data_IF_941408982449
#
_entry.id   IF_941408982449
#
_cell.length_a   1.000
_cell.length_b   1.000
_cell.length_c   1.000
_cell.angle_alpha   90.00
_cell.angle_beta   90.00
_cell.angle_gamma   90.00
#
_symmetry.space_group_name_H-M   'P 1'
#
loop_
_entity.id
_entity.type
_entity.pdbx_description
1 polymer ?
#
# COMPACT_ATOMS: atom_id res chain seq x y z
N UNK A 1 -6.25 -17.92 -4.35
CA UNK A 1 -5.45 -18.55 -2.76
C UNK A 1 -4.47 -17.74 -2.80
N UNK A 2 -4.37 -16.66 -1.34
CA UNK A 2 -3.55 -16.11 -1.17
C UNK A 2 -2.96 -16.74 0.20
N UNK A 3 -1.29 -16.72 0.11
CA UNK A 3 -0.76 -17.11 1.59
C UNK A 3 0.33 -16.07 1.60
N UNK A 4 0.05 -15.37 3.10
CA UNK A 4 0.61 -14.47 3.72
C UNK A 4 1.65 -15.28 4.59
N UNK A 5 2.73 -15.23 4.67
CA UNK A 5 3.62 -16.41 5.62
C UNK A 5 4.34 -15.09 6.81
N UNK A 6 4.33 -15.67 7.82
CA UNK A 6 5.15 -15.05 8.97
C UNK A 6 5.76 -15.84 9.66
N UNK A 7 6.58 -15.34 10.44
CA UNK A 7 7.85 -15.95 11.27
C UNK A 7 7.33 -15.57 12.62
N UNK A 8 7.14 -16.14 13.93
CA UNK A 8 6.65 -15.99 15.36
C UNK A 8 8.38 -16.07 15.96
N UNK A 9 8.69 -15.87 16.99
CA UNK A 9 9.57 -16.08 17.83
C UNK A 9 9.42 -16.65 19.14
N UNK A 10 9.56 -17.68 19.78
CA UNK A 10 9.19 -17.50 21.19
C UNK A 10 10.07 -16.98 22.16
N UNK A 11 9.73 -17.07 23.50
CA UNK A 11 9.90 -15.55 24.33
C UNK A 11 11.49 -15.50 24.36
N UNK A 12 11.76 -14.28 23.88
CA UNK A 12 12.98 -13.35 23.98
C UNK A 12 12.92 -13.21 25.34
N UNK A 13 13.57 -13.19 26.23
CA UNK A 13 14.36 -12.39 27.61
C UNK A 13 14.97 -11.18 27.51
N UNK A 14 15.65 -10.67 26.59
CA UNK A 14 16.50 -9.85 26.25
C UNK A 14 15.52 -8.36 25.54
N UNK A 15 16.10 -7.38 26.39
CA UNK A 15 15.46 -5.79 25.78
C UNK A 15 15.64 -5.98 24.50
N UNK A 16 14.13 -5.65 23.21
CA UNK A 16 14.24 -5.21 22.41
C UNK A 16 14.85 -4.13 21.90
N UNK A 17 14.79 -3.11 22.49
CA UNK A 17 16.25 -1.59 22.18
C UNK A 17 17.24 -2.03 22.00
N UNK A 18 17.32 -3.04 22.89
CA UNK A 18 18.93 -3.54 22.81
C UNK A 18 19.24 -4.28 21.63
N UNK A 19 18.75 -5.09 21.09
CA UNK A 19 18.44 -5.59 19.54
C UNK A 19 18.54 -4.34 18.75
N UNK A 20 17.63 -3.69 18.83
CA UNK A 20 17.47 -3.24 17.74
C UNK A 20 18.94 -1.75 17.80
N UNK A 21 19.34 -1.39 18.89
CA UNK A 21 20.93 -0.95 18.35
C UNK A 21 22.16 -1.52 18.08
N UNK A 22 22.18 -2.84 18.47
CA UNK A 22 23.01 -3.67 18.40
C UNK A 22 22.93 -4.09 16.67
N UNK A 23 21.71 -4.61 16.12
CA UNK A 23 21.75 -4.19 14.83
C UNK A 23 21.82 -3.23 14.09
N UNK A 24 21.47 -2.07 14.33
CA UNK A 24 21.65 -0.68 14.26
C UNK A 24 22.90 -0.67 13.79
N UNK A 25 24.24 -0.59 15.14
CA UNK A 25 25.12 -0.38 14.93
C UNK A 25 25.77 -1.42 13.79
N UNK A 26 25.89 -2.52 14.09
CA UNK A 26 25.92 -3.48 12.59
C UNK A 26 25.64 -3.60 11.47
N UNK A 27 24.63 -2.95 11.26
CA UNK A 27 24.12 -2.22 9.57
C UNK A 27 24.82 -1.56 9.03
N UNK A 28 25.12 -0.15 10.59
CA UNK A 28 25.57 0.74 9.61
C UNK A 28 27.18 0.43 9.77
N UNK A 29 27.71 -0.47 10.00
CA UNK A 29 29.06 -0.82 9.97
C UNK A 29 29.12 -1.64 8.64
N UNK A 30 28.26 -2.42 8.29
CA UNK A 30 27.92 -3.14 6.83
C UNK A 30 27.71 -2.44 5.66
N UNK A 31 27.04 -1.13 5.80
CA UNK A 31 26.87 -0.15 5.35
C UNK A 31 27.93 0.39 5.13
N UNK A 32 28.71 0.80 5.49
CA UNK A 32 30.36 1.48 4.83
C UNK A 32 31.20 0.25 4.49
N UNK A 33 30.98 -0.95 4.38
CA UNK A 33 31.60 -1.92 3.46
C UNK A 33 31.04 -2.29 2.13
N UNK A 34 29.50 -2.23 1.91
CA UNK A 34 28.54 -2.34 1.11
C UNK A 34 28.48 -1.72 -0.38
N UNK A 35 29.53 -0.36 -0.15
CA UNK A 35 28.97 1.05 -1.07
C UNK A 35 30.13 0.40 -2.75
N UNK A 36 29.71 -0.63 -3.01
CA UNK A 36 30.59 -1.07 -4.09
C UNK A 36 30.00 -2.41 -4.75
N UNK A 37 28.80 -2.60 -4.87
CA UNK A 37 28.02 -3.50 -5.40
C UNK A 37 26.30 -3.50 -5.64
N UNK A 38 25.92 -2.74 -6.58
CA UNK A 38 24.91 -2.06 -7.48
C UNK A 38 25.04 -3.09 -8.97
N UNK A 39 24.16 -3.92 -9.00
CA UNK A 39 23.77 -5.05 -10.43
C UNK A 39 23.45 -6.20 -10.28
N UNK A 40 22.09 -6.46 -10.61
CA UNK A 40 21.54 -8.16 -10.70
C UNK A 40 19.92 -7.74 -11.06
N UNK A 41 19.42 -8.47 -12.10
CA UNK A 41 18.41 -8.40 -12.47
C UNK A 41 17.65 -9.40 -11.67
N UNK A 42 16.25 -8.93 -11.23
CA UNK A 42 15.06 -9.94 -10.77
C UNK A 42 14.48 -10.24 -11.29
N UNK A 43 14.16 -11.62 -10.92
CA UNK A 43 13.03 -12.90 -10.86
C UNK A 43 11.96 -12.82 -9.56
N UNK A 44 10.89 -12.68 -10.39
CA UNK A 44 10.17 -12.15 -9.78
C UNK A 44 9.10 -13.73 -9.20
N UNK A 45 8.78 -14.12 -8.08
CA UNK A 45 8.25 -15.13 -7.71
C UNK A 45 6.82 -14.70 -6.94
N UNK A 46 5.65 -15.55 -8.09
CA UNK A 46 4.53 -14.97 -8.15
C UNK A 46 3.94 -16.27 -7.51
N UNK A 47 3.77 -15.87 -6.09
CA UNK A 47 2.44 -16.95 -5.30
C UNK A 47 1.23 -16.00 -4.63
N UNK A 48 0.29 -16.47 -5.03
CA UNK A 48 -0.88 -15.40 -4.85
C UNK A 48 -0.56 -14.10 -3.85
N UNK A 49 -0.47 -12.95 -4.55
CA UNK A 49 0.01 -11.73 -3.48
C UNK A 49 -1.25 -11.07 -3.43
N UNK A 50 -1.58 -10.76 -1.62
CA UNK A 50 -3.00 -10.03 -1.57
C UNK A 50 -3.19 -8.54 -1.62
N UNK A 51 -3.65 -7.94 -1.97
CA UNK A 51 -3.98 -6.83 -2.00
C UNK A 51 -3.58 -6.07 -0.35
N UNK A 52 -2.89 -4.83 -0.51
CA UNK A 52 -2.22 -3.72 0.72
C UNK A 52 -3.41 -3.79 1.80
N UNK A 53 -4.72 -3.84 1.68
CA UNK A 53 -5.52 -3.69 2.57
C UNK A 53 -6.20 -4.56 2.87
N UNK A 54 -6.13 -5.99 2.36
CA UNK A 54 -6.39 -7.30 3.25
C UNK A 54 -5.55 -7.54 3.63
N UNK A 55 -4.53 -7.71 3.52
CA UNK A 55 -2.73 -7.83 4.01
C UNK A 55 -2.66 -7.26 5.15
N UNK A 56 -2.90 -5.95 5.60
CA UNK A 56 -2.92 -4.80 6.70
C UNK A 56 -4.36 -6.03 7.78
N UNK A 57 -5.47 -6.18 7.36
CA UNK A 57 -6.13 -6.80 8.12
C UNK A 57 -5.72 -8.25 8.70
N UNK A 58 -5.06 -9.30 7.61
CA UNK A 58 -4.22 -10.05 8.24
C UNK A 58 -3.31 -10.02 9.03
N UNK A 59 -2.34 -9.01 8.99
CA UNK A 59 -0.71 -8.77 9.52
C UNK A 59 -1.69 -7.76 11.07
N UNK A 60 -2.76 -7.78 11.46
CA UNK A 60 -3.47 -7.14 12.97
C UNK A 60 -3.85 -8.39 13.28
N UNK A 61 -4.59 -9.51 12.52
CA UNK A 61 -5.18 -10.38 13.28
C UNK A 61 -4.01 -11.66 13.24
N UNK A 62 -2.79 -11.76 12.83
CA UNK A 62 -1.33 -11.98 13.53
C UNK A 62 -0.44 -11.33 14.81
N UNK A 63 -0.41 -10.04 14.87
CA UNK A 63 -0.57 -9.12 16.03
C UNK A 63 -1.52 -9.92 16.96
N UNK A 64 -2.14 -9.69 17.28
CA UNK A 64 -3.22 -10.30 18.03
C UNK A 64 -2.85 -12.01 18.51
N UNK A 65 -2.32 -12.49 17.40
CA UNK A 65 -2.11 -13.70 17.68
C UNK A 65 -0.80 -13.98 18.47
N UNK A 66 0.29 -13.18 18.01
CA UNK A 66 2.12 -13.11 18.55
C UNK A 66 1.53 -12.38 20.02
N UNK A 67 0.96 -11.29 19.85
CA UNK A 67 0.57 -10.92 21.44
C UNK A 67 0.32 -11.85 22.18
N UNK A 68 -0.75 -12.49 21.85
CA UNK A 68 -1.86 -13.85 22.73
C UNK A 68 -1.01 -15.13 22.98
N UNK A 69 0.04 -14.98 22.57
CA UNK A 69 1.08 -16.33 22.70
C UNK A 69 2.47 -15.47 23.08
N UNK A 70 2.31 -14.24 23.30
CA UNK A 70 3.38 -13.76 23.86
C UNK A 70 4.76 -13.87 22.49
N UNK A 71 4.77 -13.81 21.85
CA UNK A 71 5.29 -14.10 20.19
C UNK A 71 6.51 -12.42 19.81
N UNK A 72 7.09 -12.67 19.25
CA UNK A 72 7.68 -11.47 18.66
C UNK A 72 7.34 -11.74 17.05
N UNK A 73 6.63 -10.76 16.59
CA UNK A 73 6.15 -10.91 15.15
C UNK A 73 6.91 -10.28 14.58
N UNK A 74 7.83 -11.30 13.35
CA UNK A 74 8.28 -10.75 12.11
C UNK A 74 7.26 -10.32 11.12
N UNK A 75 7.44 -9.16 10.83
CA UNK A 75 6.74 -8.33 9.74
C UNK A 75 7.14 -8.52 8.49
N UNK A 76 6.78 -8.89 7.43
CA UNK A 76 7.09 -9.13 5.98
C UNK A 76 7.55 -7.93 5.08
N UNK A 77 8.44 -7.90 4.37
CA UNK A 77 8.36 -7.07 3.61
C UNK A 77 7.56 -6.70 2.33
N UNK A 78 7.73 -6.17 1.69
CA UNK A 78 6.24 -5.42 0.29
C UNK A 78 7.15 -5.95 -0.71
N UNK A 79 6.35 -6.40 -2.23
CA UNK A 79 6.42 -6.03 -3.22
C UNK A 79 5.01 -5.38 -4.01
N UNK A 80 5.19 -4.47 -4.83
CA UNK A 80 4.44 -4.07 -6.13
C UNK A 80 3.07 -3.60 -4.66
N UNK A 81 2.93 -3.21 -3.55
CA UNK A 81 1.70 -3.09 -2.65
C UNK A 81 1.28 -3.97 -2.04
N UNK A 82 1.98 -5.33 -2.12
CA UNK A 82 1.47 -6.52 -1.60
C UNK A 82 2.54 -7.16 -0.50
N UNK A 83 2.19 -7.37 0.67
CA UNK A 83 2.63 -8.02 1.78
C UNK A 83 3.35 -9.74 1.03
N UNK A 84 4.75 -9.78 1.70
CA UNK A 84 5.76 -11.52 0.75
C UNK A 84 6.87 -11.06 1.31
N UNK A 85 7.01 -12.75 2.14
CA UNK A 85 8.14 -13.02 2.37
C UNK A 85 9.64 -12.35 1.39
N UNK A 86 8.60 -12.13 0.19
CA UNK A 86 10.09 -12.47 -1.47
C UNK A 86 9.99 -10.73 -1.43
N UNK A 87 9.34 -10.00 -0.84
CA UNK A 87 9.51 -8.42 -0.92
C UNK A 87 10.69 -7.97 -0.68
N UNK A 88 11.25 -7.01 -1.43
CA UNK A 88 12.18 -5.79 -1.80
C UNK A 88 12.02 -4.98 -0.49
N UNK A 89 11.33 -4.64 -0.46
CA UNK A 89 11.07 -3.30 0.21
C UNK A 89 10.67 -3.44 1.66
N UNK A 90 11.29 -3.40 2.87
CA UNK A 90 11.10 -3.97 4.47
C UNK A 90 9.93 -2.97 4.98
N UNK A 91 8.83 -3.45 5.97
CA UNK A 91 8.05 -3.16 6.68
C UNK A 91 8.09 -1.56 7.06
N UNK A 92 9.10 -1.25 7.94
CA UNK A 92 9.66 0.08 8.49
C UNK A 92 10.38 1.02 7.51
N UNK A 93 10.34 1.26 5.98
CA UNK A 93 10.93 1.86 5.00
C UNK A 93 9.05 2.47 4.59
N UNK A 94 7.77 1.43 4.62
CA UNK A 94 7.05 2.00 3.97
C UNK A 94 5.80 2.63 5.35
N UNK A 95 5.99 1.72 6.68
CA UNK A 95 5.57 1.97 7.69
C UNK A 95 5.98 2.31 8.84
N UNK A 96 5.46 3.23 10.22
CA UNK A 96 5.70 3.37 11.28
C UNK A 96 5.85 2.07 12.48
N UNK A 97 7.04 1.24 12.34
CA UNK A 97 6.90 -0.06 13.33
C UNK A 97 6.20 0.30 14.51
N UNK A 98 7.00 1.46 14.77
CA UNK A 98 6.73 2.15 16.67
C UNK A 98 5.66 2.14 17.24
N UNK A 99 4.76 2.94 15.94
CA UNK A 99 3.15 2.70 15.74
C UNK A 99 2.54 1.65 15.57
N UNK A 100 3.10 1.00 14.45
CA UNK A 100 2.40 -0.63 14.56
C UNK A 100 2.41 -1.64 16.00
N UNK A 101 3.30 -1.76 16.44
CA UNK A 101 3.70 -2.06 17.94
C UNK A 101 2.36 -1.75 18.84
N UNK A 102 2.50 -0.20 19.16
CA UNK A 102 1.94 0.42 20.06
C UNK A 102 0.40 -0.01 19.91
N UNK A 103 0.04 0.04 18.51
CA UNK A 103 -1.53 -0.10 17.97
C UNK A 103 -2.37 -1.23 18.60
N UNK A 104 -0.94 -2.02 17.95
CA UNK A 104 -1.44 -3.49 18.26
C UNK A 104 -1.33 -4.26 19.47
N UNK A 105 -0.08 -3.67 20.56
CA UNK A 105 0.06 -4.37 21.63
C UNK A 105 1.11 -5.55 21.27
N UNK A 106 2.19 -5.40 20.24
CA UNK A 106 2.85 -6.58 20.05
C UNK A 106 4.22 -5.80 20.13
N UNK A 107 4.92 -7.22 20.22
CA UNK A 107 6.55 -6.73 19.67
C UNK A 107 6.48 -7.14 18.17
N UNK A 108 7.43 -6.32 17.66
CA UNK A 108 7.62 -6.70 16.50
C UNK A 108 9.13 -5.74 15.67
N UNK A 109 9.10 -6.87 14.75
CA UNK A 109 10.71 -7.03 13.98
C UNK A 109 10.66 -6.93 12.59
N UNK A 110 10.90 -6.09 12.14
CA UNK A 110 11.27 -6.06 10.06
C UNK A 110 11.75 -7.52 10.12
N UNK A 111 11.52 -8.17 8.75
CA UNK A 111 12.55 -9.05 8.44
C UNK A 111 13.82 -8.98 7.95
N UNK A 112 14.36 -8.03 7.75
CA UNK A 112 15.41 -7.81 7.74
C UNK A 112 16.37 -7.94 8.81
N UNK A 113 15.87 -7.56 10.12
CA UNK A 113 16.42 -7.30 11.32
C UNK A 113 16.36 -9.26 11.92
N UNK A 114 15.11 -9.52 11.47
CA UNK A 114 14.64 -11.45 11.79
C UNK A 114 16.33 -11.75 11.21
N UNK A 115 16.61 -11.70 9.74
CA UNK A 115 17.91 -12.02 8.74
C UNK A 115 18.86 -11.93 9.51
N UNK A 116 19.31 -10.43 9.91
CA UNK A 116 20.38 -10.93 10.59
C UNK A 116 20.76 -11.43 12.27
N UNK A 117 19.64 -11.01 12.71
CA UNK A 117 20.00 -12.12 13.84
C UNK A 117 20.12 -13.21 13.83
N UNK A 118 19.42 -14.00 12.89
CA UNK A 118 19.03 -15.51 12.44
C UNK A 118 20.98 -15.77 12.14
N UNK A 119 21.50 -14.76 11.17
CA UNK A 119 22.86 -15.20 10.51
C UNK A 119 23.64 -15.08 11.59
N UNK A 120 23.51 -13.95 12.57
CA UNK A 120 24.55 -13.98 13.70
C UNK A 120 24.57 -15.43 14.96
N UNK A 121 23.60 -16.14 14.83
CA UNK A 121 23.21 -17.06 15.37
C UNK A 121 24.98 -18.76 14.87
N UNK A 122 25.20 -18.74 16.03
CA UNK A 122 26.26 -20.02 16.09
C UNK A 122 25.42 -21.05 15.31
N UNK A 123 26.17 -22.02 14.24
CA UNK A 123 25.28 -23.43 13.49
C UNK A 123 24.37 -24.10 13.53
N UNK A 124 23.50 -23.67 14.82
CA UNK A 124 22.42 -24.75 15.05
C UNK A 124 21.55 -23.40 13.97
N UNK A 125 21.11 -24.54 13.25
CA UNK A 125 19.59 -24.15 12.29
C UNK A 125 18.25 -23.95 13.37
N UNK A 126 17.67 -23.16 13.31
CA UNK A 126 16.07 -22.77 14.10
C UNK A 126 15.27 -23.58 13.94
N UNK A 127 14.56 -24.40 14.98
CA UNK A 127 13.55 -25.23 14.81
C UNK A 127 12.57 -24.41 14.09
N UNK A 128 11.88 -25.15 13.34
CA UNK A 128 10.32 -24.32 12.32
C UNK A 128 9.29 -25.26 12.50
N UNK A 129 8.06 -24.43 12.67
CA UNK A 129 6.92 -25.29 12.52
C UNK A 129 6.14 -24.71 11.55
N UNK A 130 5.49 -25.52 10.24
CA UNK A 130 4.41 -24.81 9.53
C UNK A 130 3.32 -25.02 10.27
N UNK A 131 2.92 -23.82 9.98
CA UNK A 131 1.07 -23.89 10.40
C UNK A 131 0.12 -23.14 8.60
N UNK A 132 -0.74 -23.49 8.59
CA UNK A 132 -1.72 -23.39 7.34
C UNK A 132 -3.40 -22.62 8.18
N UNK A 133 -3.51 -21.78 7.96
CA UNK A 133 -4.38 -21.34 8.71
C UNK A 133 -5.53 -20.64 7.62
N UNK A 134 -6.61 -21.30 7.17
CA UNK A 134 -7.79 -21.25 6.51
C UNK A 134 -8.86 -21.10 6.88
N UNK A 135 -9.94 -20.43 5.88
CA UNK A 135 -11.31 -21.00 6.03
C UNK A 135 -11.78 -21.79 5.25
N UNK A 136 -12.82 -22.75 6.07
CA UNK A 136 -13.67 -23.51 5.17
C UNK A 136 -15.10 -23.09 4.45
N UNK A 137 -15.46 -23.16 3.31
CA UNK A 137 -17.03 -22.73 3.19
C UNK A 137 -18.20 -23.70 3.41
N UNK A 138 -17.98 -25.01 4.01
CA UNK A 138 -18.60 -25.88 4.37
C UNK A 138 -18.71 -25.95 6.22
N UNK A 139 -20.01 -26.22 6.33
CA UNK A 139 -20.55 -26.21 7.77
C UNK A 139 -20.27 -27.74 8.26
N UNK A 140 -19.03 -28.29 8.87
CA UNK A 140 -18.53 -29.28 8.69
C UNK A 140 -16.91 -29.55 8.84
N UNK A 141 -16.32 -29.35 10.70
CA UNK A 141 -15.03 -30.32 10.81
C UNK A 141 -13.74 -29.28 10.81
N UNK A 142 -13.20 -29.62 11.92
CA UNK A 142 -11.77 -30.00 12.86
C UNK A 142 -11.81 -28.72 13.56
N UNK A 143 -11.80 -28.33 14.38
CA UNK A 143 -11.21 -27.31 15.62
C UNK A 143 -10.13 -28.21 16.28
N UNK A 144 -9.06 -28.57 15.24
CA UNK A 144 -7.38 -28.86 16.01
C UNK A 144 -6.79 -28.82 14.58
N UNK A 145 -5.35 -28.39 15.07
CA UNK A 145 -4.02 -28.98 14.45
C UNK A 145 -4.43 -29.89 13.97
N UNK A 146 -4.38 -30.24 12.02
CA UNK A 146 -4.00 -31.51 11.54
C UNK A 146 -3.10 -31.76 10.77
N UNK A 147 -1.68 -32.97 10.86
CA UNK A 147 -1.18 -32.68 9.90
C UNK A 147 -1.46 -32.51 8.51
N UNK A 148 -1.07 -31.95 7.68
CA UNK A 148 -1.01 -31.86 6.03
C UNK A 148 -0.48 -33.53 5.45
N UNK A 149 -1.30 -33.93 4.93
CA UNK A 149 -0.94 -35.57 4.89
C UNK A 149 -0.02 -35.11 3.49
N UNK A 150 0.13 -34.20 2.52
CA UNK A 150 1.23 -34.22 1.67
C UNK A 150 1.55 -32.60 1.65
N UNK A 151 3.01 -32.63 2.00
CA UNK A 151 3.93 -31.29 1.82
C UNK A 151 4.20 -31.04 0.46
N UNK A 152 3.68 -31.10 -0.70
CA UNK A 152 3.42 -30.27 -1.85
C UNK A 152 1.98 -29.41 -1.64
N UNK A 153 1.43 -29.39 -0.79
CA UNK A 153 0.06 -28.79 -0.23
C UNK A 153 0.69 -27.25 0.23
N UNK A 154 1.98 -27.29 0.40
CA UNK A 154 2.80 -26.50 1.35
C UNK A 154 4.10 -26.85 0.82
N UNK A 155 4.50 -26.20 -0.34
CA UNK A 155 5.90 -25.37 -0.94
C UNK A 155 5.94 -24.35 -0.18
N UNK A 156 7.16 -24.32 0.77
CA UNK A 156 7.21 -22.54 1.01
C UNK A 156 7.96 -22.11 -0.03
N UNK A 157 7.78 -20.94 -0.40
CA UNK A 157 8.37 -20.12 -1.68
C UNK A 157 9.44 -20.49 -1.77
N UNK A 158 10.32 -20.04 -2.75
CA UNK A 158 11.89 -20.16 -2.81
C UNK A 158 12.26 -19.47 -2.49
N UNK A 159 12.05 -18.21 -1.71
CA UNK A 159 12.96 -17.25 -0.94
C UNK A 159 12.61 -17.91 0.65
N UNK A 160 11.90 -18.42 0.89
CA UNK A 160 11.53 -19.30 2.38
C UNK A 160 12.45 -20.22 2.84
N UNK A 161 12.97 -21.51 1.12
CA UNK A 161 13.59 -22.43 1.63
C UNK A 161 14.99 -21.62 1.86
N UNK A 162 15.93 -20.40 1.43
CA UNK A 162 16.91 -19.47 1.56
C UNK A 162 16.84 -19.08 3.12
N UNK A 163 15.76 -19.15 4.14
CA UNK A 163 15.77 -19.07 5.58
C UNK A 163 16.72 -19.74 6.37
N UNK A 164 17.64 -20.71 5.78
CA UNK A 164 18.17 -21.64 6.66
C UNK A 164 17.34 -22.22 8.00
N UNK A 165 15.89 -22.25 7.71
CA UNK A 165 15.07 -22.70 8.44
C UNK A 165 15.25 -24.29 8.79
N UNK A 166 14.53 -24.98 9.70
CA UNK A 166 14.96 -26.63 9.96
C UNK A 166 13.43 -27.06 10.29
N UNK A 167 13.00 -27.35 8.91
CA UNK A 167 11.47 -28.05 8.90
C UNK A 167 11.62 -29.94 9.14
N UNK A 168 12.68 -30.06 8.44
CA UNK A 168 13.11 -31.26 8.54
C UNK A 168 12.23 -32.57 9.04
N UNK A 169 11.71 -32.13 10.29
CA UNK A 169 11.24 -33.15 11.05
C UNK A 169 9.53 -33.26 11.52
N UNK A 170 9.19 -32.31 10.46
CA UNK A 170 7.85 -31.66 11.19
C UNK A 170 7.09 -31.54 10.00
N UNK A 171 5.07 -32.07 9.90
CA UNK A 171 4.68 -31.67 9.00
C UNK A 171 4.09 -30.48 8.94
N UNK A 172 3.93 -29.55 7.84
CA UNK A 172 2.90 -28.51 8.10
C UNK A 172 1.94 -29.01 8.49
N UNK A 173 1.01 -28.42 9.67
CA UNK A 173 -0.29 -28.17 10.50
C UNK A 173 -1.28 -27.71 9.85
N UNK A 174 -2.19 -27.80 9.47
CA UNK A 174 -3.42 -27.23 8.84
C UNK A 174 -4.72 -26.79 10.23
N UNK A 175 -4.86 -25.61 9.94
CA UNK A 175 -6.22 -25.15 10.64
C UNK A 175 -7.14 -24.68 9.62
N UNK A 176 -8.71 -25.27 10.15
CA UNK A 176 -9.75 -24.70 9.44
C UNK A 176 -10.68 -23.82 9.86
N UNK A 177 -10.90 -22.70 10.20
CA UNK A 177 -11.62 -21.79 10.55
C UNK A 177 -13.49 -21.79 9.85
N UNK A 178 -14.00 -22.15 10.97
CA UNK A 178 -15.44 -21.96 10.79
C UNK A 178 -16.13 -20.73 10.61
N UNK A 179 -16.79 -20.19 9.16
CA UNK A 179 -17.38 -19.18 8.76
C UNK A 179 -18.53 -18.42 9.71
N UNK A 180 -18.69 -19.71 10.86
CA UNK A 180 -19.50 -19.30 11.98
C UNK A 180 -19.13 -18.86 13.56
N UNK A 181 -17.88 -18.63 13.31
CA UNK A 181 -17.02 -18.50 14.20
C UNK A 181 -16.75 -19.34 15.66
N UNK A 182 -15.57 -19.63 16.06
CA UNK A 182 -15.37 -20.27 17.14
C UNK A 182 -14.11 -19.97 17.77
N UNK A 183 -14.09 -19.16 18.91
CA UNK A 183 -13.61 -18.79 19.47
C UNK A 183 -12.09 -19.76 19.75
N UNK A 184 -12.15 -21.06 19.50
CA UNK A 184 -11.21 -22.08 19.99
C UNK A 184 -9.48 -21.94 19.42
N UNK A 185 -9.76 -21.16 18.03
CA UNK A 185 -8.04 -20.75 17.45
C UNK A 185 -7.19 -20.69 18.48
N UNK A 186 -7.07 -19.35 19.50
CA UNK A 186 -6.00 -18.66 20.51
C UNK A 186 -5.99 -20.44 21.42
N UNK A 187 -7.31 -20.85 22.16
CA UNK A 187 -7.07 -21.62 22.84
C UNK A 187 -5.71 -22.92 22.23
N UNK A 188 -6.32 -23.11 21.19
CA UNK A 188 -5.45 -24.63 20.39
C UNK A 188 -4.45 -24.15 20.18
N UNK A 189 -4.19 -23.05 19.71
CA UNK A 189 -3.00 -22.57 18.89
C UNK A 189 -1.71 -22.34 20.41
N UNK A 190 -2.58 -22.03 21.84
CA UNK A 190 -1.75 -21.80 23.14
C UNK A 190 -1.02 -23.63 23.28
N UNK A 191 -2.00 -24.27 23.32
CA UNK A 191 -2.00 -25.54 23.62
C UNK A 191 -0.83 -26.35 22.74
N UNK A 192 -0.65 -25.85 21.33
CA UNK A 192 0.03 -26.46 20.55
C UNK A 192 1.04 -25.42 20.52
N UNK A 193 1.37 -23.94 21.21
CA UNK A 193 2.88 -23.47 21.39
C UNK A 193 3.65 -24.40 22.66
N UNK A 194 2.57 -24.86 23.70
CA UNK A 194 3.52 -25.11 24.59
C UNK A 194 4.19 -26.74 24.35
N UNK A 195 3.35 -27.20 23.48
CA UNK A 195 4.09 -28.64 22.73
C UNK A 195 5.35 -28.07 21.64
N UNK A 196 4.92 -27.48 20.96
CA UNK A 196 6.08 -26.66 20.03
C UNK A 196 7.30 -26.55 21.02
N UNK A 197 7.41 -25.30 21.75
CA UNK A 197 8.23 -25.15 22.58
C UNK A 197 8.82 -26.59 23.61
N UNK A 198 8.49 -27.55 23.73
CA UNK A 198 8.54 -28.96 24.56
C UNK A 198 9.77 -29.54 23.35
N UNK A 199 9.15 -29.30 22.08
CA UNK A 199 9.93 -30.23 20.84
C UNK A 199 11.65 -28.90 20.33
N UNK A 200 11.21 -28.04 20.75
CA UNK A 200 12.62 -27.19 19.84
C UNK A 200 11.98 -26.33 19.11
N UNK A 201 10.71 -25.76 18.77
CA UNK A 201 10.50 -25.02 17.51
C UNK A 201 10.76 -23.81 18.12
N UNK A 202 11.66 -22.98 17.37
CA UNK A 202 12.05 -21.44 18.00
C UNK A 202 10.95 -20.79 16.71
N UNK A 203 10.64 -20.72 15.75
CA UNK A 203 9.88 -20.65 14.79
C UNK A 203 8.44 -21.07 14.21
N UNK A 204 7.34 -19.79 14.00
CA UNK A 204 6.38 -20.52 13.34
C UNK A 204 6.18 -19.87 12.50
N UNK A 205 5.92 -20.83 11.69
CA UNK A 205 5.90 -20.42 9.89
C UNK A 205 4.35 -20.05 9.20
N UNK A 206 3.44 -18.74 9.46
CA UNK A 206 2.14 -19.15 9.39
C UNK A 206 1.19 -18.77 8.14
N UNK A 207 1.22 -19.04 7.28
CA UNK A 207 0.42 -19.07 6.21
C UNK A 207 -1.04 -18.75 6.78
N UNK A 208 -1.44 -17.49 6.81
CA UNK A 208 -2.38 -17.05 6.85
C UNK A 208 -3.85 -16.90 5.94
N UNK A 209 -5.01 -17.43 5.46
CA UNK A 209 -5.67 -17.51 4.27
C UNK A 209 -7.27 -17.08 4.64
N UNK A 210 -7.30 -16.96 5.84
CA UNK A 210 -8.46 -16.92 6.31
C UNK A 210 -9.70 -15.50 5.55
N UNK A 211 -10.71 -15.10 5.51
CA UNK A 211 -11.30 -14.19 4.84
C UNK A 211 -11.90 -13.27 6.07
N UNK A 212 -12.62 -13.70 7.23
CA UNK A 212 -13.23 -13.07 8.42
C UNK A 212 -12.04 -12.91 9.38
N UNK A 213 -12.41 -11.63 10.31
CA UNK A 213 -11.73 -11.51 11.31
C UNK A 213 -12.05 -11.60 12.40
N UNK A 214 -11.71 -13.13 12.34
CA UNK A 214 -12.21 -14.18 13.55
C UNK A 214 -11.40 -13.60 15.19
N UNK A 215 -10.14 -12.47 14.82
CA UNK A 215 -9.13 -12.23 15.55
C UNK A 215 -9.43 -11.14 16.05
N UNK A 216 -9.88 -9.93 15.54
CA UNK A 216 -10.53 -8.70 15.48
C UNK A 216 -11.31 -8.20 14.72
N UNK A 217 -12.25 -8.20 15.99
CA UNK A 217 -13.39 -6.95 15.55
C UNK A 217 -12.92 -5.70 15.16
N UNK A 218 -12.00 -5.15 14.76
CA UNK A 218 -11.03 -4.11 14.34
C UNK A 218 -11.85 -3.48 13.51
N UNK A 219 -12.61 -2.22 13.69
CA UNK A 219 -12.76 -1.37 12.65
C UNK A 219 -12.16 -1.03 11.91
N UNK A 220 -12.09 -0.44 10.42
CA UNK A 220 -11.41 -0.25 9.44
C UNK A 220 -10.00 1.22 10.05
N UNK A 221 -10.92 2.06 10.74
CA UNK A 221 -10.12 3.10 11.51
C UNK A 221 -9.27 2.92 12.41
N UNK A 222 -9.31 1.76 13.22
CA UNK A 222 -8.20 0.87 13.94
C UNK A 222 -7.04 0.25 13.17
N UNK A 223 -7.48 -0.20 12.18
CA UNK A 223 -6.81 -0.45 11.38
C UNK A 223 -5.94 0.28 10.88
N UNK A 224 -6.55 1.76 10.55
CA UNK A 224 -5.27 2.87 9.77
C UNK A 224 -4.83 3.59 11.30
N UNK A 225 -5.32 3.31 11.57
CA UNK A 225 -3.98 3.86 12.90
C UNK A 225 -3.16 2.93 13.29
N UNK A 226 -3.01 1.64 13.09
CA UNK A 226 -2.39 0.77 12.90
C UNK A 226 -0.97 0.56 11.94
N UNK A 227 -1.42 1.11 10.35
CA UNK A 227 -0.88 1.37 9.51
C UNK A 227 -0.47 2.53 9.39
N UNK A 228 0.29 3.70 10.20
CA UNK A 228 0.70 4.83 9.84
C UNK A 228 1.90 4.76 9.04
N UNK A 229 2.09 5.61 7.81
CA UNK A 229 3.76 5.65 7.04
C UNK A 229 4.27 6.16 7.55
N UNK A 230 5.82 5.48 7.12
CA UNK A 230 7.21 6.15 7.70
C UNK A 230 7.26 7.72 8.14
N UNK A 231 8.14 8.40 8.60
CA UNK A 231 8.48 9.84 8.89
C UNK A 231 8.66 10.54 7.85
N UNK A 232 9.10 9.70 6.82
CA UNK A 232 9.89 10.02 5.76
C UNK A 232 8.75 10.18 4.41
N UNK A 233 7.97 9.51 4.60
CA UNK A 233 6.51 9.51 3.41
C UNK A 233 6.13 10.93 4.13
N UNK A 234 5.97 11.61 5.04
CA UNK A 234 5.24 11.95 5.37
C UNK A 234 5.95 13.40 4.98
N UNK A 235 7.10 13.46 5.18
CA UNK A 235 7.79 14.66 5.10
C UNK A 235 7.83 14.59 3.36
N UNK A 236 7.73 13.83 2.48
CA UNK A 236 7.79 14.05 1.46
C UNK A 236 6.36 14.58 0.85
N UNK A 237 5.39 13.80 1.59
CA UNK A 237 3.71 14.47 0.95
C UNK A 237 3.80 16.03 1.48
N UNK A 238 4.53 16.12 2.58
CA UNK A 238 4.32 18.11 2.87
C UNK A 238 5.03 18.63 2.25
N UNK A 239 6.37 18.23 2.30
CA UNK A 239 7.18 19.16 0.47
C UNK A 239 6.12 18.83 -0.75
N UNK A 240 5.71 18.11 -1.30
CA UNK A 240 4.79 18.35 -2.30
C UNK A 240 3.57 19.55 -2.17
N UNK A 241 3.02 19.39 -1.19
CA UNK A 241 2.11 20.70 -0.88
C UNK A 241 2.79 21.54 -0.68
N UNK A 242 3.80 21.95 0.40
CA UNK A 242 4.33 23.21 0.16
C UNK A 242 5.01 23.55 -1.32
N UNK A 243 5.36 22.64 -2.31
CA UNK A 243 5.45 23.11 -3.66
C UNK A 243 4.49 24.08 -4.20
N UNK A 244 3.33 23.51 -4.21
CA UNK A 244 1.97 24.16 -4.67
C UNK A 244 1.94 25.58 -4.29
N UNK A 245 2.90 26.07 -3.23
CA UNK A 245 2.35 27.28 -2.29
C UNK A 245 0.94 27.66 -1.34
N UNK A 246 0.79 28.69 -1.14
CA UNK A 246 0.36 28.96 -0.22
C UNK A 246 -1.50 29.58 -0.48
N UNK A 247 -1.60 29.02 -1.78
CA UNK A 247 -3.34 29.01 -1.94
C UNK A 247 -4.25 28.14 -1.65
N UNK A 248 -5.13 28.24 -1.63
CA UNK A 248 -6.13 27.29 -1.35
C UNK A 248 -6.35 25.77 -1.89
N UNK A 249 -6.02 24.81 -1.63
CA UNK A 249 -5.61 23.54 -2.44
C UNK A 249 -7.04 22.64 -2.56
N UNK A 250 -7.54 22.20 -3.37
CA UNK A 250 -8.40 21.12 -3.53
C UNK A 250 -7.77 20.19 -4.39
N UNK A 251 -7.77 18.83 -3.27
CA UNK A 251 -7.27 17.55 -3.77
C UNK A 251 -8.25 17.13 -4.59
N UNK A 252 -8.19 16.21 -5.57
CA UNK A 252 -8.99 15.33 -6.13
C UNK A 252 -8.38 14.08 -6.23
N UNK A 253 -9.23 12.76 -5.90
CA UNK A 253 -9.01 11.65 -6.51
C UNK A 253 -9.83 10.87 -7.46
N UNK A 254 -9.57 10.91 -8.60
CA UNK A 254 -10.27 9.99 -9.52
C UNK A 254 -9.88 8.61 -9.96
N UNK A 255 -10.29 7.63 -9.77
CA UNK A 255 -10.36 6.32 -10.22
C UNK A 255 -11.41 6.13 -10.98
N UNK A 256 -10.59 6.02 -12.46
CA UNK A 256 -10.91 5.52 -14.07
C UNK A 256 -11.33 4.26 -14.34
N UNK A 257 -10.50 3.58 -13.05
CA UNK A 257 -10.57 2.16 -13.78
C UNK A 257 -12.24 1.32 -13.32
N UNK A 258 -12.93 0.97 -14.71
CA UNK A 258 -14.19 0.33 -14.85
C UNK A 258 -15.40 1.64 -14.87
N UNK A 259 -14.65 2.45 -15.30
CA UNK A 259 -15.85 3.58 -15.98
C UNK A 259 -15.63 3.13 -17.33
N UNK A 260 -16.76 3.51 -18.17
CA UNK A 260 -17.05 3.30 -19.09
C UNK A 260 -16.14 4.60 -20.31
N UNK A 261 -15.84 4.61 -21.56
CA UNK A 261 -14.77 5.34 -22.48
C UNK A 261 -15.66 6.61 -22.76
N UNK A 262 -17.33 6.20 -23.17
CA UNK A 262 -18.14 7.31 -23.41
C UNK A 262 -18.80 8.06 -22.27
N UNK A 263 -18.12 7.63 -21.09
CA UNK A 263 -19.04 8.26 -19.77
C UNK A 263 -17.83 9.64 -19.02
N UNK A 264 -16.73 8.89 -19.37
CA UNK A 264 -15.12 9.13 -18.69
C UNK A 264 -15.13 11.31 -19.55
N UNK A 265 -15.33 11.31 -20.64
CA UNK A 265 -15.83 12.60 -21.37
C UNK A 265 -16.71 13.06 -20.68
N UNK A 266 -17.84 13.07 -20.41
CA UNK A 266 -18.92 13.76 -19.02
C UNK A 266 -18.39 13.56 -17.60
N UNK A 267 -17.88 13.14 -17.24
CA UNK A 267 -17.09 12.93 -16.03
C UNK A 267 -15.92 14.06 -16.36
N UNK A 268 -15.24 14.02 -17.22
CA UNK A 268 -13.78 14.58 -17.09
C UNK A 268 -14.51 16.33 -17.08
N UNK A 269 -15.49 16.65 -17.92
CA UNK A 269 -16.04 17.75 -18.12
C UNK A 269 -16.92 18.23 -16.46
N UNK A 270 -17.64 17.42 -16.45
CA UNK A 270 -18.23 17.70 -14.79
C UNK A 270 -17.02 17.54 -14.02
N UNK A 271 -16.05 17.40 -13.90
CA UNK A 271 -14.88 17.72 -12.46
C UNK A 271 -14.83 18.91 -13.10
N UNK A 272 -14.12 19.35 -14.22
CA UNK A 272 -13.52 20.92 -14.77
C UNK A 272 -14.43 21.64 -14.25
N UNK A 273 -15.64 21.66 -14.87
CA UNK A 273 -16.80 22.89 -14.33
C UNK A 273 -16.71 22.77 -12.82
N UNK A 274 -16.46 21.76 -12.19
CA UNK A 274 -16.64 22.19 -10.54
C UNK A 274 -14.97 22.83 -9.96
N UNK A 275 -14.28 22.15 -10.40
CA UNK A 275 -13.11 23.25 -10.22
C UNK A 275 -12.73 24.24 -10.62
N UNK A 276 -13.53 25.02 -11.56
CA UNK A 276 -13.78 26.39 -12.21
C UNK A 276 -14.45 27.08 -11.12
N UNK A 277 -15.79 26.06 -10.31
CA UNK A 277 -16.67 26.79 -9.43
C UNK A 277 -16.05 27.35 -8.11
N UNK A 278 -15.45 26.62 -8.05
CA UNK A 278 -14.28 26.64 -6.45
C UNK A 278 -13.34 27.35 -6.89
N UNK A 279 -12.66 27.90 -8.04
CA UNK A 279 -11.73 28.70 -8.30
C UNK A 279 -12.71 30.07 -8.47
N UNK A 280 -13.57 30.40 -8.93
CA UNK A 280 -14.52 31.79 -8.35
C UNK A 280 -15.23 31.71 -7.15
N UNK A 281 -15.84 31.03 -6.45
CA UNK A 281 -16.38 30.98 -5.17
C UNK A 281 -15.61 30.82 -4.35
N UNK A 282 -14.84 30.18 -3.96
CA UNK A 282 -13.52 29.71 -2.82
C UNK A 282 -12.28 30.25 -2.61
N UNK A 283 -12.34 31.02 -3.65
CA UNK A 283 -10.24 31.14 -3.98
C UNK A 283 -9.87 29.99 -4.32
N UNK A 284 -10.03 28.38 -4.73
CA UNK A 284 -8.83 27.43 -4.60
C UNK A 284 -8.11 28.16 -5.99
N UNK A 285 -6.96 28.37 -5.63
CA UNK A 285 -6.30 28.20 -6.88
C UNK A 285 -5.05 27.40 -7.00
N UNK A 286 -5.20 26.17 -6.31
CA UNK A 286 -4.33 25.56 -6.49
C UNK A 286 -4.90 23.61 -6.47
N UNK A 287 -4.43 23.05 -7.76
CA UNK A 287 -5.61 21.29 -7.68
C UNK A 287 -4.74 20.33 -7.59
N UNK A 288 -4.65 19.28 -6.49
CA UNK A 288 -3.82 18.22 -6.39
C UNK A 288 -4.57 17.08 -7.47
N UNK A 289 -3.90 16.52 -8.60
CA UNK A 289 -5.19 15.38 -8.91
C UNK A 289 -4.37 14.17 -8.76
N UNK A 290 -4.92 13.13 -8.06
CA UNK A 290 -4.38 11.67 -7.91
C UNK A 290 -5.75 10.96 -8.80
N UNK A 291 -4.93 9.79 -9.62
CA UNK A 291 -5.34 9.29 -10.07
C UNK A 291 -5.09 8.21 -10.97
N UNK A 292 -5.57 7.07 -10.78
CA UNK A 292 -5.27 5.20 -11.04
C UNK A 292 -4.84 5.45 -12.89
N UNK A 293 -4.81 6.48 -13.41
CA UNK A 293 -4.81 6.58 -15.16
C UNK A 293 -3.50 7.51 -15.22
N UNK A 294 -2.18 6.83 -16.14
CA UNK A 294 -1.09 7.12 -16.27
C UNK A 294 -1.28 8.89 -17.17
N UNK A 295 -1.62 9.96 -16.78
CA UNK A 295 -1.49 10.70 -16.96
C UNK A 295 -0.03 11.34 -18.30
N UNK A 296 1.21 11.36 -17.51
CA UNK A 296 2.65 11.18 -18.00
C UNK A 296 2.48 10.43 -19.19
N UNK A 297 1.51 9.92 -20.05
CA UNK A 297 2.18 8.75 -21.00
C UNK A 297 1.16 9.62 -21.71
N UNK A 298 0.56 10.48 -21.93
CA UNK A 298 -0.68 11.41 -22.95
C UNK A 298 -0.25 12.45 -23.58
N UNK A 299 -0.69 12.75 -24.48
CA UNK A 299 -0.42 13.70 -25.67
C UNK A 299 -0.93 14.83 -24.52
N UNK A 300 -0.37 15.91 -25.05
CA UNK A 300 -0.58 17.30 -24.01
C UNK A 300 -0.41 17.25 -22.61
N UNK A 301 0.86 16.39 -21.85
CA UNK A 301 0.62 16.23 -20.48
C UNK A 301 1.78 17.21 -19.90
N UNK A 302 2.88 17.05 -21.13
CA UNK A 302 4.07 17.64 -20.92
C UNK A 302 3.14 20.05 -21.40
N UNK A 303 2.26 20.05 -22.19
CA UNK A 303 1.79 21.52 -22.14
C UNK A 303 0.92 21.69 -20.84
N UNK A 304 0.57 20.82 -19.90
CA UNK A 304 -0.09 20.99 -18.82
C UNK A 304 0.31 20.92 -17.96
N UNK A 305 1.25 20.32 -17.75
CA UNK A 305 2.23 20.15 -16.25
C UNK A 305 3.69 20.48 -16.53
N UNK A 306 3.82 21.17 -17.71
CA UNK A 306 5.64 21.53 -18.06
C UNK A 306 6.19 20.53 -18.80
N UNK A 307 7.53 20.82 -19.09
CA UNK A 307 8.22 19.90 -19.79
C UNK A 307 9.03 19.03 -19.13
N UNK A 308 9.74 19.27 -17.75
CA UNK A 308 10.33 18.95 -16.63
C UNK A 308 9.56 18.20 -15.97
N UNK A 309 8.21 18.11 -15.82
CA UNK A 309 7.47 16.76 -15.41
C UNK A 309 7.01 15.83 -16.27
N UNK A 310 7.34 15.74 -17.43
CA UNK A 310 7.27 14.97 -18.73
C UNK A 310 8.66 13.97 -18.80
N UNK A 311 9.48 14.20 -17.69
CA UNK A 311 10.28 13.29 -17.82
C UNK A 311 11.68 13.35 -18.90
N UNK A 312 11.42 14.57 -19.55
CA UNK A 312 12.56 14.95 -20.42
C UNK A 312 14.08 15.02 -19.42
N UNK A 313 14.36 13.92 -19.68
CA UNK A 313 16.42 13.88 -19.50
C UNK A 313 16.74 14.62 -21.27
N UNK A 314 17.53 15.13 -20.89
CA UNK A 314 17.46 16.26 -22.54
C UNK A 314 17.94 15.45 -23.41
N UNK A 315 17.91 16.26 -24.40
CA UNK A 315 18.47 16.66 -25.88
C UNK A 315 18.54 15.63 -26.74
N UNK A 316 17.47 15.65 -27.92
CA UNK A 316 17.30 16.30 -29.12
C UNK A 316 16.56 16.80 -29.95
N UNK A 317 16.66 17.70 -30.91
CA UNK A 317 15.80 18.22 -31.65
C UNK A 317 15.11 17.68 -33.34
N UNK A 318 13.86 17.80 -33.08
CA UNK A 318 13.33 17.75 -34.65
C UNK A 318 12.57 16.34 -35.19
N UNK A 319 12.27 15.80 -34.87
CA UNK A 319 11.03 14.72 -35.67
C UNK A 319 9.37 14.62 -35.20
N UNK A 320 8.52 14.16 -35.80
CA UNK A 320 6.80 14.63 -35.82
C UNK A 320 6.55 12.75 -35.29
N UNK A 321 7.97 12.00 -34.87
CA UNK A 321 7.37 10.39 -34.27
C UNK A 321 7.55 10.39 -33.44
N UNK A 322 6.88 11.16 -32.18
CA UNK A 322 7.61 11.47 -30.99
C UNK A 322 6.38 10.62 -30.33
N UNK A 323 5.39 10.37 -30.20
CA UNK A 323 4.15 9.29 -30.24
C UNK A 323 4.60 7.76 -29.64
N UNK A 324 5.48 7.21 -30.24
CA UNK A 324 5.64 5.39 -29.68
C UNK A 324 7.05 5.62 -29.13
N UNK A 325 8.25 6.49 -29.22
CA UNK A 325 9.20 6.91 -28.06
C UNK A 325 9.00 7.33 -26.95
N UNK A 326 7.77 7.96 -26.52
CA UNK A 326 7.86 8.34 -25.31
C UNK A 326 6.95 6.70 -24.32
N UNK A 327 6.53 6.14 -25.43
CA UNK A 327 5.85 4.88 -24.36
C UNK A 327 6.89 4.06 -24.21
N UNK A 328 8.09 4.51 -25.06
CA UNK A 328 9.37 3.25 -24.89
C UNK A 328 10.38 4.02 -23.90
N UNK A 329 10.51 5.01 -24.10
CA UNK A 329 11.42 5.38 -22.84
C UNK A 329 11.51 5.56 -21.46
N UNK A 330 9.68 5.65 -21.25
CA UNK A 330 9.17 5.37 -19.47
C UNK A 330 9.45 4.06 -19.01
N UNK A 331 9.37 3.20 -19.95
CA UNK A 331 9.53 1.60 -19.91
C UNK A 331 7.77 1.61 -19.71
N UNK A 332 7.33 -0.30 -20.21
CA UNK A 332 5.88 -0.29 -19.81
C UNK A 332 5.08 0.58 -18.97
N UNK A 333 4.93 1.67 -19.30
CA UNK A 333 4.09 2.72 -18.34
C UNK A 333 3.10 1.64 -17.58
N UNK A 334 3.18 1.31 -16.98
CA UNK A 334 2.16 0.07 -15.85
C UNK A 334 0.80 1.21 -14.86
N UNK A 335 -0.21 0.85 -15.53
CA UNK A 335 -1.28 1.88 -14.48
C UNK A 335 -0.56 1.43 -13.44
N UNK A 336 -1.55 2.46 -12.67
CA UNK A 336 -1.07 2.28 -11.48
C UNK A 336 -2.34 1.39 -10.54
N UNK A 337 -3.06 1.04 -11.34
CA UNK A 337 -3.66 0.31 -11.33
C UNK A 337 -3.55 -1.11 -12.24
N UNK A 338 -3.34 -2.51 -11.24
CA UNK A 338 -3.08 -4.02 -12.14
C UNK A 338 -4.45 -4.65 -12.76
N UNK A 339 -5.72 -3.41 -12.46
CA UNK A 339 -7.24 -4.07 -13.29
C UNK A 339 -7.65 -2.61 -14.13
N UNK A 340 -6.73 -1.83 -14.08
CA UNK A 340 -7.21 -0.42 -15.46
C UNK A 340 -6.46 -0.98 -16.59
N UNK A 341 -7.10 -1.21 -17.88
CA UNK A 341 -6.33 -1.70 -18.98
C UNK A 341 -6.72 -1.01 -20.18
N UNK A 342 -6.29 0.37 -20.24
CA UNK A 342 -6.08 1.20 -20.74
C UNK A 342 -6.80 1.13 -22.23
N UNK A 343 -7.59 1.56 -23.37
CA UNK A 343 -7.78 1.57 -24.53
C UNK A 343 -7.93 2.85 -25.07
N UNK A 344 -7.78 2.84 -26.43
CA UNK A 344 -7.53 3.95 -27.27
C UNK A 344 -8.37 5.05 -26.90
N UNK A 345 -9.75 4.57 -26.76
CA UNK A 345 -11.15 5.44 -26.63
C UNK A 345 -11.15 6.01 -25.06
N UNK A 346 -9.85 5.51 -23.51
CA UNK A 346 -9.77 5.65 -22.81
C UNK A 346 -8.61 6.85 -23.24
N UNK A 347 -7.42 6.84 -23.82
CA UNK A 347 -6.51 7.66 -24.05
C UNK A 347 -6.66 9.07 -24.80
N UNK A 348 -8.02 8.71 -25.47
CA UNK A 348 -8.06 9.62 -26.23
C UNK A 348 -9.32 10.80 -24.86
N UNK A 349 -10.12 10.11 -24.61
CA UNK A 349 -11.20 10.70 -23.11
C UNK A 349 -10.10 11.56 -22.24
N UNK A 350 -8.77 11.23 -21.87
CA UNK A 350 -7.89 11.79 -20.80
C UNK A 350 -7.70 12.57 -21.60
N UNK A 351 -6.89 12.56 -22.43
CA UNK A 351 -6.24 13.38 -23.13
C UNK A 351 -7.20 14.39 -23.38
N UNK A 352 -8.25 14.46 -23.98
CA UNK A 352 -9.13 15.50 -24.05
C UNK A 352 -9.14 16.04 -22.54
N UNK A 353 -9.27 15.17 -21.88
CA UNK A 353 -9.79 15.79 -20.22
C UNK A 353 -8.26 16.77 -20.03
N UNK A 354 -7.49 16.55 -20.32
CA UNK A 354 -5.90 17.04 -19.56
C UNK A 354 -6.01 18.41 -20.94
N UNK A 355 -6.24 18.58 -21.77
CA UNK A 355 -6.53 19.72 -22.62
C UNK A 355 -7.38 20.87 -21.99
N UNK A 356 -8.37 20.38 -21.99
CA UNK A 356 -10.16 21.16 -21.38
C UNK A 356 -9.25 21.58 -19.56
N UNK A 357 -8.86 21.13 -18.79
CA UNK A 357 -8.51 21.16 -17.51
C UNK A 357 -7.20 21.92 -17.66
N UNK A 358 -5.88 21.86 -18.70
CA UNK A 358 -5.09 23.17 -18.80
C UNK A 358 -5.48 24.60 -19.53
N UNK A 359 -6.71 24.34 -20.62
CA UNK A 359 -6.77 25.72 -21.11
C UNK A 359 -7.82 26.57 -19.84
N UNK A 360 -8.66 25.69 -19.24
CA UNK A 360 -9.44 26.22 -18.42
C UNK A 360 -8.86 26.59 -16.93
N UNK A 361 -7.81 25.49 -16.68
CA UNK A 361 -7.01 26.46 -15.06
C UNK A 361 -6.34 28.05 -15.82
N UNK A 362 -5.65 27.77 -16.61
CA UNK A 362 -4.70 29.04 -17.18
C UNK A 362 -6.23 30.34 -16.54
N UNK A 363 -7.05 30.11 -17.44
CA UNK A 363 -8.43 31.10 -17.66
C UNK A 363 -8.85 31.94 -16.20
N UNK A 364 -8.53 30.90 -14.93
CA UNK A 364 -8.76 31.53 -13.48
C UNK A 364 -7.99 31.10 -12.76
N UNK A 365 -6.49 30.95 -13.48
CA UNK A 365 -5.45 31.17 -12.26
C UNK A 365 -4.90 29.74 -11.42
N UNK A 366 -5.83 28.92 -12.21
CA UNK A 366 -5.76 27.61 -11.16
C UNK A 366 -4.57 26.93 -11.59
N UNK A 367 -3.48 26.60 -10.02
CA UNK A 367 -2.01 25.67 -10.62
C UNK A 367 -2.15 24.16 -10.80
N UNK A 368 -2.01 23.34 -11.36
CA UNK A 368 -2.11 22.15 -11.44
C UNK A 368 -1.27 21.55 -11.26
N UNK A 369 -1.02 20.17 -9.99
CA UNK A 369 0.22 19.62 -9.87
C UNK A 369 -0.68 17.85 -10.09
N UNK A 370 0.04 16.90 -10.02
CA UNK A 370 0.05 15.48 -10.00
C UNK A 370 1.52 15.45 -9.11
N UNK A 371 1.73 14.01 -8.92
CA UNK A 371 2.68 13.15 -7.74
C UNK A 371 3.72 13.30 -8.84
N UNK A 372 3.89 12.83 -10.14
CA UNK A 372 4.63 13.04 -11.28
C UNK A 372 5.15 14.60 -11.56
N UNK A 373 4.56 15.01 -11.46
CA UNK A 373 4.47 16.43 -11.56
C UNK A 373 5.41 17.42 -11.04
N UNK A 374 5.44 17.14 -9.64
CA UNK A 374 6.21 17.29 -8.86
C UNK A 374 7.67 16.65 -8.34
N UNK A 375 7.51 15.52 -8.28
CA UNK A 375 8.53 14.29 -8.11
C UNK A 375 10.05 14.90 -8.44
N UNK A 376 10.28 15.30 -9.63
CA UNK A 376 11.78 16.02 -9.92
C UNK A 376 11.94 16.65 -8.81
N UNK A 377 11.11 17.52 -8.47
CA UNK A 377 11.71 18.79 -8.04
C UNK A 377 11.76 18.45 -5.91
N UNK A 378 11.25 17.44 -5.75
CA UNK A 378 10.76 17.33 -4.40
C UNK A 378 12.22 16.83 -3.39
N UNK A 379 12.67 17.35 -2.08
CA UNK A 379 13.53 17.02 -1.63
C UNK A 379 13.71 15.32 -1.15
N UNK A 380 13.82 14.28 -1.85
CA UNK A 380 14.44 13.14 -1.57
C UNK A 380 15.41 12.11 -1.85
N UNK A 381 16.22 12.78 0.01
CA UNK A 381 17.48 12.20 0.40
C UNK A 381 17.61 10.50 0.32
N UNK A 382 16.48 10.04 0.11
CA UNK A 382 16.23 8.60 0.09
C UNK A 382 15.86 7.94 -1.21
N UNK A 383 15.55 8.29 -1.99
CA UNK A 383 15.18 7.85 -3.54
C UNK A 383 13.46 7.55 -3.61
N UNK A 384 12.83 7.57 -2.39
CA UNK A 384 11.79 7.73 -2.29
C UNK A 384 10.78 8.05 -3.69
N UNK A 385 10.89 9.13 -3.91
CA UNK A 385 9.73 9.57 -5.19
C UNK A 385 10.30 8.84 -6.09
N UNK A 386 11.18 8.07 -6.15
CA UNK A 386 11.90 7.30 -7.28
C UNK A 386 10.58 5.79 -7.13
N UNK A 387 10.48 5.67 -5.59
CA UNK A 387 9.78 4.43 -5.61
C UNK A 387 8.59 3.94 -5.90
N UNK A 388 8.67 2.64 -6.49
CA UNK A 388 6.96 2.31 -7.32
C UNK A 388 5.52 2.60 -6.81
N UNK A 389 5.84 2.36 -5.36
CA UNK A 389 4.85 3.18 -4.27
C UNK A 389 4.28 4.76 -4.51
N UNK A 390 5.81 5.61 -4.59
CA UNK A 390 5.62 6.40 -4.10
C UNK A 390 3.98 7.41 -4.78
N UNK A 391 3.78 7.18 -6.01
CA UNK A 391 2.35 7.57 -6.47
C UNK A 391 1.35 7.47 -5.53
N UNK A 392 0.98 6.44 -5.12
CA UNK A 392 -0.23 6.02 -4.35
C UNK A 392 0.14 6.39 -2.49
N UNK A 393 1.21 6.72 -1.96
CA UNK A 393 1.51 6.87 -1.22
C UNK A 393 1.25 8.02 -0.56
N UNK A 394 2.59 9.25 -1.55
CA UNK A 394 2.26 10.75 -1.09
C UNK A 394 1.17 11.14 -1.43
N UNK A 395 0.39 10.73 -2.79
CA UNK A 395 -1.10 11.45 -3.10
C UNK A 395 -1.96 10.91 -2.05
N UNK A 396 -1.59 10.00 -0.89
CA UNK A 396 -3.08 9.66 -0.07
C UNK A 396 -2.71 10.64 0.77
N UNK A 397 -1.23 10.81 1.10
CA UNK A 397 -1.18 11.83 2.32
C UNK A 397 -1.05 13.34 1.76
N UNK A 398 -1.17 13.64 0.78
CA UNK A 398 -1.09 14.88 -0.04
C UNK A 398 -2.89 15.44 0.10
N UNK A 399 -3.68 14.37 -0.01
CA UNK A 399 -4.83 14.75 -0.03
C UNK A 399 -5.86 14.54 1.36
N UNK A 400 -5.19 13.81 2.10
CA UNK A 400 -5.39 14.02 3.52
C UNK A 400 -5.38 15.55 4.16
N UNK A 401 -4.37 16.48 3.77
CA UNK A 401 -3.71 17.64 4.04
C UNK A 401 -4.47 18.73 3.03
N UNK A 402 -4.92 18.19 2.19
CA UNK A 402 -5.70 19.59 1.23
C UNK A 402 -7.13 20.40 2.11
N UNK A 403 -6.96 21.38 1.27
CA UNK A 403 -8.12 22.31 2.53
C UNK A 403 -9.63 21.78 2.09
N UNK A 404 -10.10 21.41 0.70
CA UNK A 404 -10.82 20.80 0.28
C UNK A 404 -10.43 19.29 -0.46
N UNK A 405 -11.46 18.58 -0.42
CA UNK A 405 -11.77 17.10 -0.80
C UNK A 405 -12.65 16.48 -1.44
N UNK A 406 -12.17 16.60 -3.24
CA UNK A 406 -13.09 15.85 -4.21
C UNK A 406 -12.89 13.83 -4.30
N UNK A 407 -13.59 13.52 -3.98
CA UNK A 407 -13.91 12.35 -4.55
C UNK A 407 -15.10 11.86 -5.64
N UNK A 408 -15.35 10.93 -6.43
CA UNK A 408 -16.66 10.42 -6.76
C UNK A 408 -17.94 9.95 -5.81
N UNK A 409 -18.79 9.62 -6.56
CA UNK A 409 -20.17 10.11 -5.74
C UNK A 409 -19.94 8.50 -4.00
N UNK A 410 -20.81 8.95 -3.61
CA UNK A 410 -21.14 7.74 -2.71
C UNK A 410 -22.70 7.60 -2.76
N UNK A 411 -22.86 6.15 -2.87
CA UNK A 411 -23.91 6.17 -2.55
C UNK A 411 -24.23 4.40 -2.55
N UNK A 412 -25.65 4.32 -2.28
CA UNK A 412 -26.09 2.56 -1.75
C UNK A 412 -26.53 1.70 -3.30
N UNK A 413 -25.27 1.17 -3.87
CA UNK A 413 -25.74 0.87 -5.20
C UNK A 413 -24.36 1.26 -6.05
N UNK A 414 -23.44 2.05 -5.66
CA UNK A 414 -22.12 2.24 -6.35
C UNK A 414 -21.41 1.52 -6.97
N UNK A 415 -21.37 0.36 -6.15
CA UNK A 415 -21.08 -0.60 -6.86
C UNK A 415 -21.27 -1.65 -8.49
N UNK A 416 -22.52 -1.12 -8.48
CA UNK A 416 -23.09 -1.33 -9.82
C UNK A 416 -23.30 -0.13 -11.19
N UNK A 417 -23.59 0.96 -10.03
CA UNK A 417 -23.30 1.90 -10.49
C UNK A 417 -21.98 2.83 -10.88
N UNK A 418 -20.83 2.18 -10.19
CA UNK A 418 -19.76 2.86 -10.71
C UNK A 418 -19.18 2.99 -12.38
N UNK A 419 -19.42 1.44 -13.41
CA UNK A 419 -19.63 2.05 -14.41
C UNK A 419 -20.13 3.16 -14.93
N UNK A 420 -21.23 3.47 -14.58
CA UNK A 420 -22.40 5.04 -14.98
C UNK A 420 -21.48 5.61 -14.58
N UNK A 421 -21.16 6.16 -13.30
CA UNK A 421 -20.88 7.01 -12.40
C UNK A 421 -19.26 7.49 -12.29
N UNK A 422 -18.95 8.88 -11.80
CA UNK A 422 -17.83 9.44 -12.11
C UNK A 422 -16.67 9.13 -11.73
N UNK A 423 -16.82 7.55 -10.25
CA UNK A 423 -15.61 7.36 -9.93
C UNK A 423 -15.90 6.55 -8.94
N UNK A 424 -15.70 5.36 -8.75
CA UNK A 424 -16.11 4.01 -7.50
C UNK A 424 -15.43 4.70 -6.28
N UNK A 425 -16.25 4.89 -4.94
CA UNK A 425 -15.68 4.54 -3.81
C UNK A 425 -14.65 3.40 -3.60
N UNK A 426 -13.45 3.58 -3.55
CA UNK A 426 -12.48 2.87 -3.16
C UNK A 426 -11.70 2.82 -1.61
N UNK A 427 -11.19 1.77 -1.16
CA UNK A 427 -10.73 1.41 0.04
C UNK A 427 -10.02 2.63 0.22
N UNK A 428 -9.20 2.89 -0.67
CA UNK A 428 -8.56 4.23 -0.76
C UNK A 428 -8.94 5.75 -0.25
N UNK A 429 -9.78 5.85 -1.07
CA UNK A 429 -11.15 7.06 -1.10
C UNK A 429 -11.67 6.71 0.58
N UNK A 430 -11.80 5.81 1.09
CA UNK A 430 -12.28 5.90 2.65
C UNK A 430 -11.65 6.03 3.67
N UNK A 431 -10.22 6.09 3.32
CA UNK A 431 -9.32 6.35 3.83
C UNK A 431 -8.96 7.81 4.23
N UNK A 432 -8.80 8.54 3.05
CA UNK A 432 -8.61 9.99 2.95
C UNK A 432 -9.96 10.35 3.96
N UNK A 433 -11.03 9.90 3.81
CA UNK A 433 -12.53 10.73 4.22
C UNK A 433 -12.15 10.35 5.24
N UNK A 434 -12.04 9.07 5.68
CA UNK A 434 -11.79 8.67 7.55
C UNK A 434 -10.72 9.63 8.17
N UNK A 435 -9.09 10.02 7.54
CA UNK A 435 -8.53 10.56 8.56
C UNK A 435 -8.91 11.98 8.65
N UNK A 436 -9.64 12.75 7.22
CA UNK A 436 -10.03 14.37 7.30
C UNK A 436 -10.83 14.16 8.03
N UNK A 437 -11.80 13.35 8.22
CA UNK A 437 -13.44 13.47 9.73
C UNK A 437 -12.42 13.49 10.56
N UNK A 438 -11.64 12.52 11.03
CA UNK A 438 -10.73 12.45 12.45
C UNK A 438 -9.84 13.96 12.67
N UNK A 439 -9.69 14.74 11.32
CA UNK A 439 -8.97 15.67 11.52
C UNK A 439 -9.80 16.96 11.81
N UNK A 440 -11.09 16.92 10.99
CA UNK A 440 -11.67 17.53 11.43
C UNK A 440 -12.42 17.90 12.85
N UNK A 441 -12.80 16.45 13.38
CA UNK A 441 -13.06 16.52 14.49
C UNK A 441 -12.11 16.47 15.90
N UNK A 442 -10.88 16.37 15.70
CA UNK A 442 -9.46 16.99 15.82
C UNK A 442 -9.25 18.95 16.51
N UNK A 443 -9.78 19.37 15.30
CA UNK A 443 -9.85 21.03 14.83
C UNK A 443 -8.41 21.61 14.23
N UNK A 444 -7.70 20.11 13.54
CA UNK A 444 -6.60 20.77 12.92
C UNK A 444 -7.18 21.12 11.23
N UNK A 445 -6.03 22.96 11.61
CA UNK A 445 -6.82 23.79 10.86
C UNK A 445 -6.51 23.70 9.44
N UNK A 446 -6.14 22.93 8.94
CA UNK A 446 -6.09 22.70 7.22
C UNK A 446 -7.13 22.30 6.19
N UNK A 447 -7.66 21.21 7.06
CA UNK A 447 -9.41 20.51 6.42
C UNK A 447 -10.39 21.17 6.75
N UNK A 448 -11.24 21.69 5.27
CA UNK A 448 -12.31 22.36 5.63
C UNK A 448 -13.23 21.77 5.40
N UNK A 449 -13.60 20.26 4.95
CA UNK A 449 -14.45 19.70 4.72
C UNK A 449 -13.94 18.06 4.61
N UNK A 450 -14.81 17.22 5.09
CA UNK A 450 -14.62 15.57 4.63
C UNK A 450 -14.66 15.28 3.37
N UNK A 451 -15.59 15.62 2.55
CA UNK A 451 -15.27 15.12 1.39
C UNK A 451 -16.54 15.73 0.56
N UNK A 452 -16.48 15.77 -0.80
CA UNK A 452 -16.98 16.47 -1.71
C UNK A 452 -17.32 15.58 -2.56
N UNK A 453 -18.20 15.65 -3.63
CA UNK A 453 -19.20 14.89 -4.58
C UNK A 453 -18.95 15.80 -6.13
N UNK A 454 -18.74 15.38 -7.10
CA UNK A 454 -19.10 15.74 -8.23
C UNK A 454 -20.11 14.58 -9.22
N UNK A 455 -20.86 15.28 -10.11
CA UNK A 455 -21.60 13.98 -11.25
C UNK A 455 -21.17 15.12 -12.63
N UNK A 456 -21.57 14.42 -13.57
CA UNK A 456 -21.40 14.33 -14.57
C UNK A 456 -21.89 15.90 -15.74
N UNK A 457 -22.83 16.57 -14.75
CA UNK A 457 -23.04 17.57 -15.12
C UNK A 457 -22.53 19.06 -14.54
N UNK A 458 -21.33 18.75 -13.27
CA UNK A 458 -20.38 19.45 -13.31
C UNK A 458 -21.18 20.25 -11.70
N UNK A 459 -22.44 19.70 -11.38
CA UNK A 459 -22.71 19.62 -9.67
C UNK A 459 -22.17 18.92 -8.85
N UNK A 460 -21.49 19.93 -8.12
CA UNK A 460 -20.59 19.61 -7.21
C UNK A 460 -22.13 19.37 -5.59
N UNK A 461 -22.17 18.33 -5.61
CA UNK A 461 -22.83 17.75 -4.47
C UNK A 461 -22.37 17.47 -3.15
#
# INVERSE_FOLDING_TARGET
MALLLFLMLSAWTADPHDLRQRVKTQLEQLKTQVAGLTGGNGEVCAVGKEQESRAQHHLVQLAVLARTLNLTLVLPPLASSRFSHCGATSFDELYSLATFERENGVRAIPDRDFDAWRASLPTRALGAQALVITQSPGPGESYAFVPLGSTSDYAPSRCLNQTGLSYARRPPLRYRLSWRGGPRLLDDLRALDVQLVSEGVDVLVVSYAARTLELSDRSDAELDRSFVYAPAWQALARAALEQMGSGVTVGVHWRTEGIEPARLEACAEGLVASLLEMGRNEGVTNVYLATDYPLEALEGYAEVFGADAAGSNGGAPDGPARNDHHRLALGPVRSHSDTLHPSAAHDAAMSAFLVALGTLSRSVGLSLATFHSLAPSLPDPRGLASHRSAASIVSQLVLRQTEIFVAGLDGAGAEKQGREECARRSSWTYRVTTARREALEAGEGRVREELRQWSTDGRAL
#
